data_IF_737055079917
#
_entry.id   IF_737055079917
#
_cell.length_a   1.000
_cell.length_b   1.000
_cell.length_c   1.000
_cell.angle_alpha   90.00
_cell.angle_beta   90.00
_cell.angle_gamma   90.00
#
_symmetry.space_group_name_H-M   'P 1'
#
loop_
_entity.id
_entity.type
_entity.pdbx_description
1 polymer ?
#
# COMPACT_ATOMS: atom_id res chain seq x y z
N UNK A 1 -18.27 -13.11 -15.44
CA UNK A 1 -17.54 -12.35 -16.12
C UNK A 1 -16.61 -12.45 -15.26
N UNK A 2 -15.05 -12.70 -14.97
CA UNK A 2 -13.95 -12.32 -14.08
C UNK A 2 -13.28 -11.22 -14.77
N UNK A 3 -13.03 -10.42 -16.11
CA UNK A 3 -12.40 -9.50 -16.63
C UNK A 3 -13.57 -8.07 -15.76
N UNK A 4 -12.19 -6.88 -15.88
CA UNK A 4 -12.47 -5.80 -14.89
C UNK A 4 -14.00 -4.97 -15.76
N UNK A 5 -14.98 -4.92 -15.19
CA UNK A 5 -16.07 -3.80 -15.79
C UNK A 5 -15.09 -2.69 -15.96
N UNK A 6 -15.97 -2.22 -17.25
CA UNK A 6 -14.96 -0.94 -17.62
C UNK A 6 -16.34 0.33 -16.89
N UNK A 7 -15.81 1.29 -16.45
CA UNK A 7 -16.33 2.04 -16.09
C UNK A 7 -17.50 2.71 -17.13
N UNK A 8 -19.02 2.75 -16.78
CA UNK A 8 -19.81 3.26 -17.67
C UNK A 8 -20.11 4.99 -17.32
N UNK A 9 -20.49 5.71 -17.85
CA UNK A 9 -20.58 7.16 -18.07
C UNK A 9 -21.27 7.54 -17.04
N UNK A 10 -20.92 8.94 -16.57
CA UNK A 10 -20.18 9.38 -16.92
C UNK A 10 -18.74 9.12 -16.74
N UNK A 11 -18.00 9.41 -17.79
CA UNK A 11 -16.56 9.52 -17.32
C UNK A 11 -16.03 10.40 -16.98
N UNK A 12 -14.11 10.71 -16.73
CA UNK A 12 -13.68 11.26 -15.86
C UNK A 12 -13.97 12.84 -15.68
N UNK A 13 -13.91 12.80 -14.39
CA UNK A 13 -14.47 14.79 -14.18
C UNK A 13 -13.50 15.51 -14.73
N UNK A 14 -12.43 15.33 -14.87
CA UNK A 14 -11.30 15.67 -15.61
C UNK A 14 -10.45 15.05 -16.67
N UNK A 15 -9.98 15.42 -17.82
CA UNK A 15 -9.43 14.57 -18.49
C UNK A 15 -7.74 14.35 -18.17
N UNK A 16 -7.46 13.50 -18.49
CA UNK A 16 -6.24 12.49 -17.97
C UNK A 16 -5.21 13.79 -18.73
N UNK A 17 -3.70 14.88 -18.30
CA UNK A 17 -2.88 15.05 -19.37
C UNK A 17 -2.37 14.16 -19.75
N UNK A 18 -1.99 14.49 -21.56
CA UNK A 18 -1.10 13.49 -22.34
C UNK A 18 0.15 14.39 -21.56
N UNK A 19 1.11 13.34 -21.62
CA UNK A 19 2.49 13.21 -21.10
C UNK A 19 3.18 14.61 -21.80
N UNK A 20 2.95 14.03 -23.11
CA UNK A 20 3.34 15.53 -23.90
C UNK A 20 3.37 16.67 -23.43
N UNK A 21 2.37 17.14 -22.60
CA UNK A 21 1.96 18.32 -22.15
C UNK A 21 2.17 19.32 -21.24
N UNK A 22 3.02 17.89 -20.38
CA UNK A 22 4.05 18.86 -19.06
C UNK A 22 5.14 19.19 -19.17
N UNK A 23 5.35 20.22 -18.64
CA UNK A 23 6.74 21.03 -18.16
C UNK A 23 7.88 19.92 -18.51
N UNK A 24 9.20 20.21 -18.59
CA UNK A 24 10.00 18.99 -18.81
C UNK A 24 10.68 18.61 -17.33
N UNK A 25 10.17 19.44 -16.31
CA UNK A 25 10.62 18.84 -14.60
C UNK A 25 9.48 17.94 -14.30
N UNK A 26 8.05 18.15 -14.53
CA UNK A 26 7.45 16.90 -14.51
C UNK A 26 7.26 16.15 -15.35
N UNK A 27 7.83 16.29 -16.60
CA UNK A 27 7.63 15.15 -17.64
C UNK A 27 8.87 14.21 -16.65
N UNK A 28 10.14 14.52 -16.16
CA UNK A 28 11.21 13.30 -15.61
C UNK A 28 10.39 12.76 -14.34
N UNK A 29 9.73 13.62 -13.58
CA UNK A 29 9.25 12.87 -12.14
C UNK A 29 8.27 12.07 -12.72
N UNK A 30 7.33 12.34 -14.15
CA UNK A 30 6.48 11.27 -14.87
C UNK A 30 7.29 9.59 -15.09
N UNK A 31 8.83 10.37 -15.69
CA UNK A 31 9.31 9.16 -16.06
C UNK A 31 9.95 8.48 -15.10
N UNK A 32 10.02 9.08 -14.08
CA UNK A 32 10.53 8.58 -12.29
C UNK A 32 9.20 7.62 -11.52
N UNK A 33 8.20 7.90 -11.92
CA UNK A 33 7.10 7.16 -11.14
C UNK A 33 6.92 5.87 -12.19
N UNK A 34 6.74 6.26 -13.07
CA UNK A 34 7.19 4.69 -14.00
C UNK A 34 7.98 3.75 -13.65
N UNK A 35 9.52 4.60 -13.74
CA UNK A 35 10.48 3.32 -13.23
C UNK A 35 10.14 2.74 -11.37
N UNK A 36 9.74 3.66 -10.65
CA UNK A 36 9.82 3.17 -9.34
C UNK A 36 7.76 2.58 -8.98
N UNK A 37 7.44 2.79 -9.50
CA UNK A 37 5.75 2.11 -9.38
C UNK A 37 5.77 1.32 -10.40
N UNK A 38 6.24 1.29 -11.61
CA UNK A 38 5.99 -0.11 -12.48
C UNK A 38 4.95 0.21 -13.61
N UNK A 39 4.08 1.44 -13.51
CA UNK A 39 3.24 1.99 -14.16
C UNK A 39 3.18 3.53 -14.44
N UNK A 40 2.60 3.66 -16.04
CA UNK A 40 2.40 5.12 -16.42
C UNK A 40 0.97 5.78 -16.11
N UNK A 41 1.00 5.81 -14.45
CA UNK A 41 -0.53 5.90 -14.21
C UNK A 41 -1.09 7.52 -14.46
N UNK A 42 -2.32 7.03 -14.36
CA UNK A 42 -3.30 8.19 -14.86
C UNK A 42 -2.96 9.03 -13.06
N UNK A 43 -3.06 8.52 -12.26
CA UNK A 43 -3.05 9.06 -10.75
C UNK A 43 -1.83 10.56 -11.15
N UNK A 44 -0.32 10.33 -11.62
CA UNK A 44 0.47 11.11 -11.71
C UNK A 44 0.10 12.37 -12.88
N UNK A 45 -0.71 11.58 -14.21
CA UNK A 45 -1.12 12.58 -15.15
C UNK A 45 -2.52 13.86 -14.44
N UNK A 46 -3.39 13.10 -13.73
CA UNK A 46 -4.20 14.11 -13.24
C UNK A 46 -4.13 14.99 -12.40
N UNK A 47 -3.07 14.71 -11.88
CA UNK A 47 -2.16 15.33 -10.74
C UNK A 47 -1.55 16.62 -11.35
N UNK A 48 -0.78 16.36 -12.82
CA UNK A 48 -0.42 17.40 -13.46
C UNK A 48 -0.55 18.03 -13.72
N UNK A 49 -2.08 18.55 -13.41
CA UNK A 49 -2.98 19.34 -13.85
C UNK A 49 -2.21 20.74 -12.85
N UNK A 50 -1.92 20.12 -11.90
CA UNK A 50 -0.82 21.30 -10.76
C UNK A 50 0.25 20.97 -10.66
N UNK A 51 1.10 20.91 -11.42
CA UNK A 51 2.88 20.65 -11.06
C UNK A 51 2.99 20.45 -9.95
N UNK A 52 2.94 21.19 -8.79
CA UNK A 52 3.47 21.29 -7.85
C UNK A 52 3.22 19.89 -6.89
N UNK A 53 1.73 20.00 -6.87
CA UNK A 53 1.24 18.80 -6.28
C UNK A 53 2.02 17.37 -7.33
N UNK A 54 1.81 17.32 -8.43
CA UNK A 54 2.61 16.18 -9.08
C UNK A 54 3.46 15.58 -8.95
N UNK A 55 4.58 16.81 -8.65
CA UNK A 55 6.16 16.56 -8.23
C UNK A 55 6.04 16.43 -6.87
N UNK A 56 5.13 17.05 -5.81
CA UNK A 56 5.29 16.25 -4.49
C UNK A 56 4.95 15.12 -4.20
N UNK A 57 3.79 14.52 -4.94
CA UNK A 57 3.08 13.19 -4.77
C UNK A 57 4.55 11.86 -5.30
N UNK A 58 5.30 12.41 -6.24
CA UNK A 58 6.15 10.96 -6.04
C UNK A 58 7.21 11.12 -5.49
N UNK A 59 7.81 12.01 -4.86
CA UNK A 59 8.95 12.24 -4.11
C UNK A 59 7.99 11.66 -2.51
N UNK A 60 6.87 12.12 -2.64
CA UNK A 60 6.64 12.19 -1.34
C UNK A 60 6.09 10.33 -0.97
N UNK A 61 5.00 10.10 -1.77
CA UNK A 61 4.71 7.99 -2.09
C UNK A 61 6.21 7.66 -2.11
N UNK A 62 7.17 7.39 -2.85
CA UNK A 62 8.28 7.48 -2.79
C UNK A 62 9.21 7.01 -1.23
N UNK A 63 8.77 8.30 -0.61
CA UNK A 63 9.22 8.32 0.66
C UNK A 63 9.13 6.91 1.98
N UNK A 64 7.72 6.55 1.81
CA UNK A 64 7.32 5.68 2.20
C UNK A 64 6.59 4.26 1.92
N UNK A 65 5.83 4.41 0.54
CA UNK A 65 5.04 3.33 0.25
C UNK A 65 6.54 2.59 -0.65
N UNK A 66 6.82 3.47 -2.03
CA UNK A 66 7.80 2.21 -2.53
C UNK A 66 9.42 2.59 -2.35
N UNK A 67 9.49 2.68 -1.26
CA UNK A 67 10.90 2.81 -0.58
C UNK A 67 12.21 2.30 -0.29
N UNK A 68 13.04 2.54 -0.91
CA UNK A 68 14.32 1.60 -1.10
C UNK A 68 14.86 1.78 0.75
N UNK A 69 15.73 1.06 0.64
CA UNK A 69 16.36 1.04 1.85
C UNK A 69 17.15 2.54 2.29
N UNK A 70 17.18 3.26 2.49
CA UNK A 70 17.74 4.33 2.75
C UNK A 70 18.60 5.01 4.12
N UNK A 71 19.44 5.00 4.65
CA UNK A 71 20.18 5.16 5.78
C UNK A 71 21.26 6.30 5.58
N UNK A 72 20.49 6.94 6.65
CA UNK A 72 21.23 8.49 7.21
C UNK A 72 21.61 8.70 8.68
N UNK A 73 22.59 9.77 9.00
CA UNK A 73 22.49 10.23 10.36
C UNK A 73 21.87 10.81 10.41
N UNK A 74 20.85 10.58 11.84
CA UNK A 74 19.94 11.41 12.73
C UNK A 74 20.61 11.53 14.34
N UNK A 75 19.62 12.77 14.44
CA UNK A 75 20.19 12.92 16.19
C UNK A 75 20.00 11.66 16.73
N UNK A 76 20.12 11.08 17.51
CA UNK A 76 20.28 9.99 18.50
C UNK A 76 19.15 10.26 19.49
N UNK A 77 17.96 9.31 19.19
CA UNK A 77 17.20 8.82 20.15
C UNK A 77 16.80 9.49 21.49
N UNK A 78 16.27 10.57 22.14
CA UNK A 78 15.93 10.95 23.73
C UNK A 78 16.71 9.84 24.35
N UNK A 79 16.95 9.53 25.56
CA UNK A 79 17.55 8.67 26.43
C UNK A 79 18.53 7.78 25.81
N UNK A 80 19.40 8.08 24.93
CA UNK A 80 20.80 7.29 24.42
C UNK A 80 21.72 8.22 24.83
N UNK A 81 22.55 7.46 25.61
CA UNK A 81 23.98 8.03 26.00
C UNK A 81 24.60 8.54 24.81
N UNK A 82 25.52 9.67 25.40
CA UNK A 82 25.85 10.89 25.00
C UNK A 82 26.79 10.59 22.80
N UNK A 83 26.22 11.38 22.62
CA UNK A 83 26.78 11.60 20.95
C UNK A 83 26.04 12.02 20.00
N UNK A 84 26.67 12.43 19.02
CA UNK A 84 25.62 13.64 18.14
C UNK A 84 24.33 13.41 17.27
N UNK A 85 25.02 12.07 16.53
CA UNK A 85 24.00 10.87 15.89
C UNK A 85 24.13 9.51 15.82
N UNK A 86 22.97 8.79 15.18
CA UNK A 86 22.94 7.54 15.06
C UNK A 86 22.67 6.96 13.52
N UNK A 87 23.19 6.25 13.09
CA UNK A 87 22.51 5.84 11.60
C UNK A 87 21.30 5.46 11.93
N UNK A 88 19.99 6.01 10.58
CA UNK A 88 18.96 5.49 11.28
C UNK A 88 18.16 5.28 9.50
N UNK A 89 16.70 4.46 9.30
CA UNK A 89 16.24 4.35 8.23
C UNK A 89 15.41 5.87 7.98
N UNK A 90 15.78 6.14 6.71
CA UNK A 90 14.35 7.21 6.09
C UNK A 90 12.83 7.21 5.95
N UNK A 91 13.34 5.45 5.69
CA UNK A 91 11.48 5.00 5.68
C UNK A 91 12.21 3.40 5.17
N UNK A 92 10.72 2.68 4.76
CA UNK A 92 10.72 1.24 5.16
C UNK A 92 10.56 0.78 6.50
N UNK A 93 10.17 1.08 7.25
CA UNK A 93 9.91 0.76 8.31
C UNK A 93 8.83 -0.33 8.81
N UNK A 94 7.50 -0.05 7.99
CA UNK A 94 6.85 -1.65 7.74
C UNK A 94 7.03 -1.77 6.31
N UNK A 95 6.56 -3.58 6.65
CA UNK A 95 6.92 -4.05 5.10
C UNK A 95 6.14 -3.70 4.46
N UNK A 96 6.57 -4.09 3.00
CA UNK A 96 5.60 -3.61 2.06
C UNK A 96 4.23 -4.71 1.43
N UNK A 97 4.22 -5.76 1.90
CA UNK A 97 3.65 -6.96 2.34
C UNK A 97 2.36 -6.04 3.40
N UNK A 98 2.60 -5.71 4.47
CA UNK A 98 1.53 -5.05 5.44
C UNK A 98 0.85 -4.17 4.92
N UNK A 99 2.25 -3.17 3.94
CA UNK A 99 1.54 -1.70 3.68
C UNK A 99 0.49 -2.26 2.46
N UNK A 100 0.71 -3.02 1.68
CA UNK A 100 -0.71 -3.30 0.20
C UNK A 100 -1.51 -4.06 1.11
N UNK A 101 -1.38 -4.63 2.19
CA UNK A 101 -2.59 -5.51 2.77
C UNK A 101 -3.69 -4.45 3.02
N UNK A 102 -2.71 -3.23 4.05
CA UNK A 102 -3.66 -2.16 4.35
C UNK A 102 -4.31 -1.25 3.66
N UNK A 103 -3.33 -0.76 2.01
CA UNK A 103 -3.99 -0.03 1.22
C UNK A 103 -5.40 -0.71 0.50
N UNK A 104 -4.97 -2.08 0.46
CA UNK A 104 -6.04 -2.48 -0.30
C UNK A 104 -7.20 -2.90 0.52
N UNK A 105 -7.32 -3.12 1.82
CA UNK A 105 -8.35 -3.09 2.66
C UNK A 105 -9.47 -1.68 2.91
N UNK A 106 -8.56 -0.33 3.01
CA UNK A 106 -9.03 0.90 2.34
C UNK A 106 -9.96 1.32 1.61
N UNK A 107 -8.81 0.81 0.39
CA UNK A 107 -9.81 0.56 -0.81
C UNK A 107 -10.90 0.05 -1.25
N UNK A 108 -10.51 -1.06 -0.80
CA UNK A 108 -11.83 -2.08 -0.62
C UNK A 108 -13.45 -1.43 0.31
N UNK A 109 -12.76 -1.12 1.38
CA UNK A 109 -14.01 -0.50 2.16
C UNK A 109 -14.21 0.74 1.41
N UNK A 110 -13.60 1.46 1.36
CA UNK A 110 -14.02 2.94 0.28
C UNK A 110 -14.61 2.51 -1.15
N UNK A 111 -14.58 1.45 -1.63
CA UNK A 111 -14.61 1.36 -2.83
C UNK A 111 -14.41 1.60 -4.07
N UNK A 112 -12.88 2.57 -3.89
CA UNK A 112 -12.45 3.41 -4.62
C UNK A 112 -11.75 2.64 -5.93
N UNK A 113 -12.34 3.07 -7.07
CA UNK A 113 -12.19 1.83 -8.26
C UNK A 113 -10.38 1.83 -8.54
N UNK A 114 -9.67 3.44 -8.94
CA UNK A 114 -8.47 3.36 -9.07
C UNK A 114 -7.70 2.76 -8.17
N UNK A 115 -7.52 3.05 -6.65
CA UNK A 115 -6.78 2.42 -5.43
C UNK A 115 -6.73 0.96 -5.85
N UNK A 116 -8.21 -0.11 -5.74
CA UNK A 116 -8.89 -1.00 -5.47
C UNK A 116 -8.18 -2.06 -7.38
N UNK A 117 -7.71 -1.53 -8.05
CA UNK A 117 -7.80 -2.03 -9.25
C UNK A 117 -6.36 -2.02 -9.22
N UNK A 118 -5.63 -0.84 -8.58
CA UNK A 118 -4.07 -0.72 -9.10
C UNK A 118 -2.99 -1.68 -7.70
N UNK A 119 -3.87 -1.69 -6.66
CA UNK A 119 -3.47 -1.99 -5.72
C UNK A 119 -3.39 -3.76 -5.43
N UNK A 120 -4.71 -4.39 -6.19
CA UNK A 120 -4.96 -5.26 -6.23
C UNK A 120 -3.67 -6.19 -7.07
N UNK A 121 -3.88 -5.74 -7.85
CA UNK A 121 -1.99 -6.14 -8.68
C UNK A 121 -1.10 -6.10 -8.25
N UNK A 122 -0.78 -4.56 -7.99
CA UNK A 122 0.33 -4.35 -6.93
C UNK A 122 0.41 -4.89 -5.96
N UNK A 123 -0.42 -4.75 -5.00
CA UNK A 123 -0.63 -6.29 -3.75
C UNK A 123 -0.17 -7.66 -4.17
N UNK A 124 -0.91 -7.95 -5.51
CA UNK A 124 -0.87 -9.20 -5.55
C UNK A 124 0.86 -10.02 -6.03
N UNK A 125 1.22 -8.77 -7.06
CA UNK A 125 2.77 -9.01 -7.02
C UNK A 125 3.85 -8.67 -5.77
N UNK A 126 3.86 -8.14 -5.28
CA UNK A 126 4.22 -7.86 -3.50
C UNK A 126 4.12 -8.87 -3.62
N UNK A 127 3.21 -9.67 -2.97
CA UNK A 127 2.82 -10.89 -1.59
C UNK A 127 3.14 -11.82 -2.32
N UNK A 128 2.85 -12.25 -3.41
CA UNK A 128 3.45 -13.63 -4.28
C UNK A 128 4.76 -13.53 -4.69
N UNK A 129 5.49 -12.98 -4.61
CA UNK A 129 6.80 -12.42 -4.52
C UNK A 129 7.71 -12.53 -2.59
N UNK A 130 7.06 -11.62 -2.20
CA UNK A 130 8.08 -11.36 -0.85
C UNK A 130 7.57 -12.02 0.41
N UNK A 131 6.58 -13.31 0.20
CA UNK A 131 5.96 -13.87 1.62
C UNK A 131 7.12 -15.06 1.70
N UNK A 132 7.42 -15.05 3.07
CA UNK A 132 7.99 -15.84 3.88
C UNK A 132 8.88 -17.15 3.12
N UNK A 133 7.63 -17.82 2.50
CA UNK A 133 7.72 -19.13 1.96
C UNK A 133 8.30 -19.60 0.72
N UNK A 134 8.68 -20.52 0.63
CA UNK A 134 10.05 -21.21 -0.08
C UNK A 134 9.32 -21.50 -1.27
N UNK A 135 8.05 -22.20 -1.34
CA UNK A 135 7.67 -22.48 -2.56
C UNK A 135 6.84 -21.18 -3.24
N UNK A 136 7.01 -20.96 -4.73
CA UNK A 136 6.57 -19.90 -5.11
C UNK A 136 4.83 -20.06 -5.34
N UNK A 137 4.63 -21.69 -5.68
CA UNK A 137 3.13 -21.82 -5.87
C UNK A 137 2.25 -21.49 -4.32
N UNK A 138 3.13 -21.90 -3.23
CA UNK A 138 2.25 -21.50 -2.01
C UNK A 138 2.11 -20.05 -1.69
N UNK A 139 3.40 -19.51 -2.06
CA UNK A 139 3.39 -17.65 -1.96
C UNK A 139 2.21 -17.15 -2.70
N UNK A 140 2.00 -17.88 -3.72
CA UNK A 140 1.26 -17.43 -4.97
C UNK A 140 -0.21 -17.40 -4.57
N UNK A 141 -0.72 -18.53 -3.75
CA UNK A 141 -1.73 -19.36 -3.10
C UNK A 141 -1.89 -18.83 -2.03
N UNK A 142 -1.42 -18.09 -1.34
CA UNK A 142 -2.01 -17.54 0.02
C UNK A 142 -1.84 -15.98 -0.09
N UNK A 143 -1.21 -15.95 -1.36
CA UNK A 143 -0.92 -13.99 -1.44
C UNK A 143 -2.53 -14.07 -2.21
N UNK A 144 -3.17 -14.80 -2.84
CA UNK A 144 -4.66 -14.95 -3.42
C UNK A 144 -5.70 -14.81 -2.14
N UNK A 145 -5.74 -15.73 -1.59
CA UNK A 145 -6.15 -15.42 -0.13
C UNK A 145 -6.32 -14.39 0.80
N UNK A 146 -5.11 -14.07 1.08
CA UNK A 146 -4.87 -12.86 1.52
C UNK A 146 -5.22 -11.61 1.22
N UNK A 147 -5.55 -11.26 -0.33
CA UNK A 147 -6.27 -10.27 -0.37
C UNK A 147 -7.67 -10.80 -0.73
N UNK A 148 -7.97 -11.87 -1.19
CA UNK A 148 -9.58 -12.23 -0.94
C UNK A 148 -9.76 -12.17 0.27
N UNK A 149 -9.71 -12.26 1.10
CA UNK A 149 -10.15 -12.13 2.58
C UNK A 149 -10.15 -11.13 3.17
N UNK A 150 -9.72 -9.81 2.77
CA UNK A 150 -9.80 -8.52 3.24
C UNK A 150 -10.87 -8.31 3.63
N UNK A 151 -12.30 -8.08 2.67
CA UNK A 151 -13.64 -8.21 2.75
C UNK A 151 -14.16 -9.54 2.19
N UNK A 152 -14.95 -9.44 2.98
CA UNK A 152 -16.65 -10.26 2.34
C UNK A 152 -17.28 -9.65 0.63
N UNK A 153 -18.15 -10.72 -0.10
CA UNK A 153 -18.50 -10.06 -0.80
C UNK A 153 -19.44 -8.92 -1.08
N UNK A 154 -19.78 -8.54 0.50
CA UNK A 154 -20.55 -7.49 0.50
C UNK A 154 -19.79 -5.88 0.95
N UNK A 155 -18.67 -6.60 0.75
CA UNK A 155 -17.32 -5.72 1.16
C UNK A 155 -16.85 -5.37 2.55
N UNK A 156 -17.57 -5.95 3.79
CA UNK A 156 -17.21 -5.77 5.15
C UNK A 156 -16.21 -6.85 5.39
N UNK A 157 -15.30 -6.10 6.52
CA UNK A 157 -14.01 -7.01 6.42
C UNK A 157 -14.32 -8.19 6.91
N UNK A 158 -13.46 -8.75 6.20
CA UNK A 158 -12.99 -10.20 6.69
C UNK A 158 -11.86 -11.30 6.97
N UNK A 159 -11.04 -10.16 7.52
CA UNK A 159 -9.52 -11.00 7.47
C UNK A 159 -9.34 -11.68 9.18
N UNK A 160 -9.94 -11.12 10.01
CA UNK A 160 -9.85 -11.18 11.20
C UNK A 160 -10.25 -13.35 11.48
N UNK A 161 -9.16 -13.93 11.78
CA UNK A 161 -8.95 -15.68 12.38
C UNK A 161 -9.18 -16.10 10.89
N UNK A 162 -8.71 -16.08 10.11
CA UNK A 162 -8.97 -16.53 9.13
C UNK A 162 -7.46 -17.83 8.99
N UNK A 163 -7.41 -18.80 8.43
CA UNK A 163 -6.31 -19.78 8.08
C UNK A 163 -6.19 -19.84 6.87
N UNK A 164 -4.70 -20.75 6.48
CA UNK A 164 -4.80 -20.87 5.09
C UNK A 164 -3.90 -22.32 5.30
N UNK A 165 -3.99 -23.21 4.32
CA UNK A 165 -4.09 -24.16 4.48
C UNK A 165 -3.36 -24.70 3.42
N UNK A 166 -1.58 -25.37 3.40
CA UNK A 166 -0.86 -26.05 2.23
C UNK A 166 -0.83 -27.17 2.32
N UNK A 167 -0.82 -28.11 1.54
CA UNK A 167 -0.39 -29.41 1.49
C UNK A 167 -0.98 -30.31 3.37
N UNK A 168 -1.61 -29.88 3.60
CA UNK A 168 -2.22 -30.75 4.45
C UNK A 168 -2.05 -30.02 6.40
N UNK A 169 -1.15 -28.43 6.04
CA UNK A 169 -0.81 -27.73 6.83
C UNK A 169 -1.18 -26.91 7.20
N UNK A 170 -2.01 -26.05 8.12
CA UNK A 170 -2.91 -25.05 8.43
C UNK A 170 -2.29 -23.80 9.44
N UNK A 171 -2.51 -23.19 9.00
CA UNK A 171 -1.42 -21.48 9.55
C UNK A 171 -2.83 -20.31 9.51
N UNK A 172 -2.28 -19.49 10.88
CA UNK A 172 -3.01 -17.99 10.67
C UNK A 172 -2.56 -17.10 8.91
N UNK A 173 -3.84 -16.89 8.39
CA UNK A 173 -3.29 -16.20 7.13
C UNK A 173 -2.34 -14.91 6.88
N UNK A 174 -3.00 -13.95 8.17
CA UNK A 174 -2.10 -13.19 8.64
C UNK A 174 -1.56 -13.12 10.00
N UNK A 175 -0.42 -12.21 9.96
CA UNK A 175 0.61 -12.21 11.13
C UNK A 175 -0.19 -11.41 11.93
N UNK A 176 0.62 -11.60 13.49
CA UNK A 176 -0.31 -11.16 14.98
C UNK A 176 0.05 -9.79 14.71
N UNK A 177 1.12 -9.06 13.68
CA UNK A 177 1.45 -7.45 13.41
C UNK A 177 0.47 -7.35 12.47
N UNK A 178 0.18 -7.97 11.18
CA UNK A 178 -0.64 -7.85 9.93
C UNK A 178 -2.30 -7.84 10.44
N UNK A 179 -2.46 -8.58 11.70
CA UNK A 179 -3.83 -8.30 11.72
C UNK A 179 -3.88 -7.07 13.26
N UNK A 180 -2.84 -6.16 13.71
CA UNK A 180 -3.02 -5.61 14.51
C UNK A 180 -2.78 -4.05 13.82
N UNK A 181 -2.35 -4.50 12.21
CA UNK A 181 -2.64 -2.86 11.34
C UNK A 181 -3.62 -2.87 10.71
N UNK A 182 -4.25 -4.00 10.34
CA UNK A 182 -5.55 -4.21 10.04
C UNK A 182 -6.77 -3.25 10.55
N UNK A 183 -6.31 -3.91 11.73
CA UNK A 183 -7.54 -3.24 12.62
C UNK A 183 -7.26 -2.15 13.17
N UNK A 184 -6.88 -1.20 12.75
CA UNK A 184 -5.95 -0.39 13.07
C UNK A 184 -6.40 1.01 11.96
N UNK A 185 -6.26 0.23 10.82
CA UNK A 185 -6.59 0.40 9.47
C UNK A 185 -8.31 0.49 9.36
N UNK A 186 -8.84 -0.43 9.53
CA UNK A 186 -10.37 -0.61 9.85
C UNK A 186 -10.88 0.44 10.83
N UNK A 187 -10.00 0.70 11.58
CA UNK A 187 -10.83 1.82 12.76
C UNK A 187 -10.46 3.35 12.60
N UNK A 188 -9.59 3.76 12.00
CA UNK A 188 -9.24 4.49 11.35
C UNK A 188 -10.21 5.29 10.00
N UNK A 189 -10.51 4.22 8.92
CA UNK A 189 -11.35 4.21 8.07
C UNK A 189 -12.74 4.40 8.21
N UNK A 190 -13.67 4.12 9.17
CA UNK A 190 -14.92 3.97 9.74
C UNK A 190 -14.81 4.84 10.58
N UNK A 191 -13.44 5.38 11.18
CA UNK A 191 -14.21 6.77 12.07
C UNK A 191 -12.87 6.97 13.12
N UNK A 192 -12.08 7.65 12.78
CA UNK A 192 -10.81 7.97 13.63
C UNK A 192 -10.76 8.93 14.56
N UNK A 193 -11.97 9.08 14.82
CA UNK A 193 -12.13 9.90 16.69
C UNK A 193 -12.62 8.50 17.61
N UNK A 194 -12.88 7.14 16.92
CA UNK A 194 -13.09 5.98 17.55
C UNK A 194 -11.96 5.21 18.18
N UNK A 195 -10.58 5.51 17.55
CA UNK A 195 -9.24 4.98 17.90
C UNK A 195 -8.82 5.21 19.01
N UNK A 196 -8.66 4.73 20.20
CA UNK A 196 -8.30 4.33 21.79
C UNK A 196 -6.65 4.71 21.72
N UNK A 197 -6.05 4.25 22.66
CA UNK A 197 -4.73 4.51 23.56
C UNK A 197 -4.42 3.95 23.60
N UNK A 198 -5.31 2.10 24.10
CA UNK A 198 -5.96 1.26 23.93
C UNK A 198 -5.26 0.75 22.60
N UNK A 199 -5.49 0.57 22.01
CA UNK A 199 -5.48 0.12 20.45
C UNK A 199 -3.63 0.57 19.91
N UNK A 200 -3.34 2.23 20.59
CA UNK A 200 -1.85 2.31 20.37
C UNK A 200 -1.19 1.38 21.04
N UNK A 201 -1.21 1.12 22.15
CA UNK A 201 -0.68 0.43 23.48
C UNK A 201 -0.37 -0.87 22.71
N UNK A 202 -1.45 -1.75 22.24
CA UNK A 202 -1.67 -3.29 21.88
C UNK A 202 -0.76 -3.30 20.59
N UNK A 203 -0.70 -2.31 19.70
CA UNK A 203 0.09 -2.17 18.08
C UNK A 203 1.25 -1.97 18.72
N UNK A 204 1.80 -0.98 19.22
CA UNK A 204 3.41 -1.06 19.40
C UNK A 204 3.51 -2.16 20.27
N UNK A 205 3.39 -2.74 21.11
CA UNK A 205 3.78 -3.89 21.76
C UNK A 205 4.06 -4.97 20.68
N UNK A 206 3.38 -5.42 19.87
CA UNK A 206 3.59 -5.94 18.78
C UNK A 206 4.87 -5.73 17.48
N UNK A 207 4.67 -4.22 17.35
CA UNK A 207 5.74 -3.54 16.86
C UNK A 207 7.28 -3.84 17.00
N UNK A 208 7.34 -3.46 18.54
CA UNK A 208 8.73 -3.61 19.15
C UNK A 208 9.30 -5.14 18.79
N UNK A 209 8.47 -5.81 18.77
CA UNK A 209 8.52 -7.34 18.40
C UNK A 209 9.40 -6.85 17.22
N UNK A 210 8.25 -6.98 16.15
CA UNK A 210 8.94 -6.60 14.57
C UNK A 210 10.32 -5.62 14.41
N UNK A 211 10.65 -4.83 15.45
CA UNK A 211 11.66 -3.27 15.20
C UNK A 211 13.08 -3.81 15.61
N UNK A 212 12.67 -5.30 16.77
CA UNK A 212 13.49 -5.64 17.59
C UNK A 212 13.72 -6.88 16.59
N UNK A 213 13.82 -7.31 15.72
CA UNK A 213 13.35 -8.44 14.91
C UNK A 213 14.50 -8.05 13.39
N UNK A 214 13.95 -6.20 12.84
CA UNK A 214 14.43 -6.00 11.80
C UNK A 214 15.94 -5.19 12.38
N UNK A 215 16.31 -4.78 13.40
CA UNK A 215 17.47 -4.20 14.06
C UNK A 215 18.00 -5.50 14.26
N UNK A 216 17.89 -6.26 14.69
CA UNK A 216 19.09 -7.50 14.68
C UNK A 216 19.45 -8.24 13.61
N UNK A 217 18.63 -8.65 13.06
CA UNK A 217 19.07 -9.30 11.62
C UNK A 217 19.13 -8.50 10.44
N UNK A 218 18.47 -7.29 10.47
CA UNK A 218 18.84 -6.58 8.99
C UNK A 218 20.19 -5.19 9.21
N UNK A 219 20.58 -4.83 8.31
CA UNK A 219 21.49 -4.00 7.71
C UNK A 219 22.14 -3.23 9.14
N UNK A 220 21.31 -2.78 10.33
CA UNK A 220 21.99 -2.30 11.17
C UNK A 220 22.81 -2.94 12.81
N UNK A 221 22.35 -4.81 12.75
CA UNK A 221 22.79 -5.19 13.57
C UNK A 221 24.12 -4.44 14.55
N UNK A 222 25.24 -4.85 13.96
CA UNK A 222 26.14 -4.54 14.26
C UNK A 222 26.68 -2.78 14.24
N UNK A 223 25.55 -2.34 13.82
CA UNK A 223 26.10 -0.99 13.87
C UNK A 223 25.95 0.13 15.35
N UNK A 224 26.75 0.67 15.50
CA UNK A 224 27.20 1.15 17.28
C UNK A 224 25.96 2.00 17.47
N UNK A 225 25.46 2.17 19.02
CA UNK A 225 24.55 2.52 18.95
C UNK A 225 22.75 2.58 18.78
N UNK A 226 22.51 0.89 17.60
CA UNK A 226 21.05 0.66 17.21
C UNK A 226 20.71 -0.47 18.40
N UNK A 227 21.37 -0.72 19.20
CA UNK A 227 21.22 -2.13 20.39
C UNK A 227 20.30 -0.99 21.39
N UNK A 228 20.12 0.00 21.75
CA UNK A 228 19.63 0.90 22.61
C UNK A 228 17.93 0.42 22.67
N UNK A 229 17.67 0.88 23.94
CA UNK A 229 16.37 0.66 24.45
C UNK A 229 15.63 2.12 23.40
N UNK A 230 16.05 3.24 23.43
CA UNK A 230 15.88 4.71 23.18
C UNK A 230 15.87 4.25 21.55
N UNK A 231 16.59 3.40 21.27
CA UNK A 231 16.50 3.16 19.44
C UNK A 231 15.40 2.47 18.81
N UNK A 232 15.03 1.42 19.83
CA UNK A 232 14.04 0.21 20.12
C UNK A 232 12.62 1.56 19.83
N UNK A 233 12.22 1.97 20.41
CA UNK A 233 11.35 2.79 20.85
C UNK A 233 11.06 3.77 19.80
N UNK A 234 12.33 4.90 18.95
CA UNK A 234 12.17 5.80 18.13
C UNK A 234 12.04 4.45 16.52
N UNK A 235 12.53 3.67 16.29
CA UNK A 235 12.02 2.54 15.24
C UNK A 235 10.37 2.26 15.43
N UNK A 236 10.08 2.12 16.55
CA UNK A 236 8.43 1.83 16.95
C UNK A 236 7.90 2.82 16.69
N UNK A 237 8.04 3.88 16.60
CA UNK A 237 7.52 5.35 16.50
C UNK A 237 7.51 5.73 14.99
N UNK A 238 8.47 5.57 14.45
CA UNK A 238 8.84 5.69 13.35
C UNK A 238 7.77 4.79 12.27
N UNK A 239 7.78 2.94 12.88
CA UNK A 239 6.68 2.12 12.12
C UNK A 239 5.50 2.65 12.46
N UNK A 240 4.96 3.09 13.67
CA UNK A 240 3.26 3.96 13.66
C UNK A 240 3.23 5.02 13.21
N UNK A 241 3.83 6.06 12.73
CA UNK A 241 3.97 6.76 11.78
C UNK A 241 4.28 6.95 10.48
N UNK A 242 4.85 6.07 10.29
CA UNK A 242 4.38 5.26 8.53
C UNK A 242 3.34 4.87 8.17
N UNK A 243 2.70 4.19 9.02
CA UNK A 243 1.84 3.11 9.01
C UNK A 243 0.65 3.57 9.00
N UNK A 244 0.55 4.25 9.83
CA UNK A 244 -0.97 5.62 9.90
C UNK A 244 -0.79 6.56 8.85
N UNK A 245 0.40 7.05 8.03
CA UNK A 245 0.51 7.94 7.18
C UNK A 245 -0.25 7.01 5.83
N UNK A 246 0.70 6.12 5.78
CA UNK A 246 0.42 4.81 4.89
C UNK A 246 -1.38 4.66 4.74
N UNK A 247 -2.03 4.47 6.13
CA UNK A 247 -4.02 4.56 6.17
C UNK A 247 -4.37 5.43 5.83
N UNK A 248 -4.14 6.94 6.02
CA UNK A 248 -4.75 8.10 5.82
C UNK A 248 -4.42 8.53 4.70
N UNK A 249 -3.22 8.34 4.01
CA UNK A 249 -3.02 8.77 2.44
C UNK A 249 -3.77 8.12 1.62
N UNK A 250 -4.23 7.12 1.98
CA UNK A 250 -4.87 6.50 0.93
C UNK A 250 -6.68 6.16 1.24
N UNK A 251 -6.77 5.89 2.56
CA UNK A 251 -8.40 6.54 3.03
C UNK A 251 -8.81 7.37 3.14
N UNK A 252 -8.07 8.78 3.72
CA UNK A 252 -8.94 10.09 3.90
C UNK A 252 -8.62 10.90 2.09
N UNK A 253 -7.32 10.76 1.65
CA UNK A 253 -6.69 11.84 0.65
C UNK A 253 -7.25 10.67 -0.62
N UNK A 254 -6.21 9.84 -1.02
CA UNK A 254 -6.51 9.19 -2.48
C UNK A 254 -7.43 8.74 -2.79
N UNK A 255 -8.36 7.78 -2.04
CA UNK A 255 -9.41 7.07 -2.54
C UNK A 255 -10.70 7.96 -2.20
N UNK A 256 -10.92 8.93 -1.76
CA UNK A 256 -11.50 9.98 -1.37
C UNK A 256 -11.38 10.73 -3.05
N UNK A 257 -9.97 11.29 -3.16
CA UNK A 257 -9.83 11.79 -4.63
C UNK A 257 -10.06 10.89 -5.95
N UNK A 258 -9.32 9.82 -5.92
CA UNK A 258 -9.42 9.24 -7.32
C UNK A 258 -11.47 9.27 -7.21
N UNK A 259 -12.33 8.96 -6.30
CA UNK A 259 -13.85 8.51 -6.49
C UNK A 259 -14.17 9.95 -6.85
N UNK A 260 -14.06 11.05 -6.19
CA UNK A 260 -14.33 12.34 -6.73
C UNK A 260 -14.06 12.80 -7.81
N UNK A 261 -12.94 12.27 -8.69
CA UNK A 261 -12.33 12.99 -10.22
C UNK A 261 -12.79 11.82 -11.08
N UNK A 262 -12.99 10.50 -10.56
CA UNK A 262 -13.59 9.61 -11.23
C UNK A 262 -12.03 9.45 -12.34
N UNK A 263 -10.65 8.96 -11.61
CA UNK A 263 -9.69 8.49 -12.05
C UNK A 263 -9.68 7.42 -12.78
N UNK A 264 -9.18 7.10 -13.97
CA UNK A 264 -9.84 6.06 -14.82
C UNK A 264 -8.39 5.11 -14.84
N UNK A 265 -8.68 3.91 -14.83
CA UNK A 265 -7.49 3.00 -14.97
C UNK A 265 -7.23 3.22 -16.75
N UNK A 266 -5.93 2.79 -16.93
CA UNK A 266 -5.24 3.28 -18.27
C UNK A 266 -5.60 2.22 -19.12
N UNK A 267 -5.97 2.77 -20.44
CA UNK A 267 -7.03 1.93 -21.28
C UNK A 267 -5.64 2.01 -22.74
N UNK A 268 -5.12 1.27 -23.06
CA UNK A 268 -4.27 1.43 -24.70
C UNK A 268 -4.61 2.11 -25.70
N UNK A 269 -5.89 1.83 -25.85
CA UNK A 269 -6.40 2.43 -27.72
C UNK A 269 -6.45 3.85 -27.51
N UNK A 270 -5.93 4.84 -26.66
CA UNK A 270 -5.94 6.43 -27.08
C UNK A 270 -5.00 6.83 -26.23
N UNK A 271 -3.99 6.26 -25.69
CA UNK A 271 -2.59 6.52 -24.60
C UNK A 271 -1.56 6.72 -25.84
N UNK A 272 -0.79 7.72 -26.03
CA UNK A 272 0.46 8.07 -25.86
C UNK A 272 1.66 7.07 -25.73
N UNK A 273 1.35 6.88 -24.55
CA UNK A 273 2.40 5.81 -23.95
C UNK A 273 2.21 4.06 -24.53
N UNK A 274 1.01 3.67 -24.62
CA UNK A 274 0.57 2.74 -25.45
C UNK A 274 0.44 1.52 -24.18
N UNK A 275 0.20 1.47 -23.00
CA UNK A 275 -0.36 0.68 -22.32
C UNK A 275 -1.95 0.62 -22.04
N UNK A 276 -1.78 -0.75 -22.15
CA UNK A 276 -2.80 -0.82 -21.86
C UNK A 276 -3.20 -1.36 -20.05
N UNK A 277 -3.34 -0.65 -18.87
CA UNK A 277 -3.32 -1.73 -17.19
C UNK A 277 -4.62 -2.17 -17.09
N UNK A 278 -5.56 -2.17 -17.58
CA UNK A 278 -6.86 -3.26 -17.99
C UNK A 278 -6.54 -4.48 -18.91
N UNK A 279 -5.56 -4.40 -19.78
CA UNK A 279 -5.33 -5.86 -20.21
C UNK A 279 -4.15 -6.32 -18.82
N UNK A 280 -3.58 -5.93 -18.22
CA UNK A 280 -2.90 -6.67 -17.20
C UNK A 280 -3.09 -6.96 -16.20
N UNK A 281 -4.25 -5.68 -15.85
CA UNK A 281 -4.94 -6.30 -14.58
C UNK A 281 -5.58 -7.72 -14.74
N UNK A 282 -6.00 -8.15 -16.07
CA UNK A 282 -6.72 -8.92 -16.48
C UNK A 282 -6.11 -10.31 -16.70
N UNK A 283 -5.01 -9.85 -17.02
CA UNK A 283 -3.91 -11.15 -16.93
C UNK A 283 -3.33 -11.77 -15.77
N UNK A 284 -3.19 -10.76 -14.70
CA UNK A 284 -2.36 -11.41 -13.73
C UNK A 284 -2.98 -11.31 -12.48
N UNK A 285 -4.10 -10.74 -12.53
CA UNK A 285 -4.49 -10.79 -10.80
C UNK A 285 -5.93 -11.76 -10.90
N UNK A 286 -5.69 -12.70 -9.83
CA UNK A 286 -6.77 -14.12 -10.22
C UNK A 286 -8.28 -13.91 -10.00
N UNK A 287 -8.84 -14.74 -10.67
CA UNK A 287 -10.18 -14.59 -10.95
C UNK A 287 -11.24 -14.27 -9.74
N UNK A 288 -10.66 -14.68 -8.95
CA UNK A 288 -11.31 -14.52 -7.39
C UNK A 288 -11.57 -13.10 -7.17
N UNK A 289 -10.04 -12.89 -7.09
CA UNK A 289 -9.57 -11.55 -6.78
C UNK A 289 -10.81 -10.14 -7.77
N UNK A 290 -10.99 -10.67 -8.76
CA UNK A 290 -11.47 -10.26 -9.70
C UNK A 290 -13.11 -9.94 -9.88
N UNK A 291 -13.42 -11.47 -9.88
CA UNK A 291 -14.74 -10.93 -9.30
C UNK A 291 -15.09 -10.77 -7.88
N UNK A 292 -14.84 -10.30 -6.95
CA UNK A 292 -14.99 -9.91 -5.72
C UNK A 292 -14.76 -7.71 -5.98
N UNK A 293 -13.91 -7.98 -6.64
CA UNK A 293 -13.76 -6.42 -7.08
C UNK A 293 -14.79 -5.71 -8.22
N UNK A 294 -15.57 -6.68 -9.07
CA UNK A 294 -16.67 -6.63 -9.85
C UNK A 294 -17.93 -6.52 -8.68
N UNK A 295 -18.15 -7.14 -8.12
CA UNK A 295 -19.28 -7.61 -7.52
C UNK A 295 -18.75 -5.95 -6.33
N UNK A 296 -17.78 -5.63 -5.82
CA UNK A 296 -17.80 -4.23 -5.14
C UNK A 296 -17.95 -3.27 -5.51
N UNK A 297 -18.11 -2.94 -7.19
CA UNK A 297 -17.81 -1.80 -8.03
C UNK A 297 -19.17 -1.84 -8.90
N UNK A 298 -19.84 -3.08 -8.63
CA UNK A 298 -21.10 -2.64 -9.21
C UNK A 298 -20.89 -2.94 -10.87
N UNK A 299 -22.42 -2.82 -11.36
CA UNK A 299 -22.71 -2.57 -12.78
C UNK A 299 -21.96 -1.73 -13.49
N UNK A 300 -21.59 -0.32 -12.82
CA UNK A 300 -21.81 1.19 -13.37
C UNK A 300 -19.65 1.15 -13.08
N UNK A 301 -19.26 0.01 -12.24
CA UNK A 301 -17.65 0.17 -12.48
C UNK A 301 -17.29 1.05 -11.92
N UNK A 302 -17.89 1.81 -11.27
CA UNK A 302 -17.73 2.89 -10.10
C UNK A 302 -17.51 2.70 -8.72
N UNK A 303 -17.87 1.44 -7.95
CA UNK A 303 -18.23 1.55 -6.79
C UNK A 303 -19.79 1.82 -6.42
N UNK A 304 -20.35 1.06 -5.66
CA UNK A 304 -21.72 1.55 -5.16
C UNK A 304 -21.22 1.82 -3.57
#
# INVERSE_FOLDING_TARGET
MSDLIPPTAPGPRLPVLPAGRTEARVRTEFDRSIRDWGIPSNLFRTMAWLPGLALTEVEYANSFIFDAPRYAPAPRPPGDPAGESVLFPQGGFVDRVTKELVINLVSLLNRSRYSLTHHSYIGFGVLSTQLPHEDPAQRTARAEEMLLRLVDSAGHPDWEDRTFTWEGISEPLYTVPQQHCLRLAEAIQRDPHSVTDRQFADLREVLRGVAAENIAKGPLAEVPGTGTEAYLEAWVNAMTVELTWCIVHFDGLLNSWFTVLRVMDETGAEDELGVDFVAVYNAEVPDRIKVRNNNLLGPTGWGS
#
